data_IF_784340105962
#
_entry.id   IF_784340105962
#
_cell.length_a   1.000
_cell.length_b   1.000
_cell.length_c   1.000
_cell.angle_alpha   90.00
_cell.angle_beta   90.00
_cell.angle_gamma   90.00
#
_symmetry.space_group_name_H-M   'P 1'
#
loop_
_entity.id
_entity.type
_entity.pdbx_description
1 polymer ?
#
# COMPACT_ATOMS: atom_id res chain seq x y z
N UNK A 1 -4.40 -21.43 -21.97
CA UNK A 1 -5.22 -20.13 -22.45
C UNK A 1 -5.14 -18.95 -21.60
N UNK A 2 -4.10 -17.65 -22.27
CA UNK A 2 -4.29 -16.70 -21.59
C UNK A 2 -5.55 -15.89 -21.37
N UNK A 3 -6.20 -15.77 -20.58
CA UNK A 3 -7.15 -14.60 -20.41
C UNK A 3 -6.80 -13.24 -21.02
N UNK A 4 -7.30 -12.63 -22.04
CA UNK A 4 -7.01 -11.38 -22.62
C UNK A 4 -7.22 -10.56 -21.70
N UNK A 5 -6.13 -9.51 -21.42
CA UNK A 5 -6.21 -8.30 -20.40
C UNK A 5 -7.45 -7.64 -20.26
N UNK A 6 -7.94 -7.71 -21.48
CA UNK A 6 -9.17 -6.55 -21.66
C UNK A 6 -10.73 -7.45 -21.12
N UNK A 7 -10.34 -8.78 -20.82
CA UNK A 7 -11.77 -9.19 -20.32
C UNK A 7 -11.49 -8.87 -18.43
N UNK A 8 -10.54 -8.75 -17.98
CA UNK A 8 -9.90 -8.49 -16.44
C UNK A 8 -10.29 -6.86 -16.50
N UNK A 9 -10.38 -6.14 -17.68
CA UNK A 9 -10.33 -4.74 -17.20
C UNK A 9 -11.99 -4.74 -17.87
N UNK A 10 -12.73 -5.01 -18.71
CA UNK A 10 -14.10 -5.13 -18.71
C UNK A 10 -14.90 -5.63 -17.37
N UNK A 11 -14.44 -6.64 -16.64
CA UNK A 11 -15.17 -7.13 -15.34
C UNK A 11 -14.73 -6.06 -14.08
N UNK A 12 -13.61 -5.57 -14.28
CA UNK A 12 -13.09 -4.55 -13.44
C UNK A 12 -14.24 -3.04 -13.63
N UNK A 13 -14.64 -2.52 -14.57
CA UNK A 13 -15.53 -1.91 -15.27
C UNK A 13 -16.93 -2.07 -14.69
N UNK A 14 -17.44 -3.22 -14.62
CA UNK A 14 -18.51 -3.69 -14.29
C UNK A 14 -19.34 -3.74 -12.59
N UNK A 15 -17.78 -4.27 -11.78
CA UNK A 15 -18.08 -4.30 -10.52
C UNK A 15 -17.58 -2.69 -10.28
N UNK A 16 -17.05 -1.92 -10.33
CA UNK A 16 -16.42 -0.59 -10.61
C UNK A 16 -18.63 0.51 -10.81
N UNK A 17 -18.93 -0.07 -11.74
CA UNK A 17 -20.61 0.25 -12.39
C UNK A 17 -21.90 -0.32 -11.34
N UNK A 18 -21.18 -1.20 -10.86
CA UNK A 18 -22.26 -2.18 -10.05
C UNK A 18 -22.24 -1.97 -8.86
N UNK A 19 -21.15 -1.52 -7.74
CA UNK A 19 -21.11 -1.81 -6.47
C UNK A 19 -20.03 -0.80 -6.47
N UNK A 20 -20.30 0.57 -6.39
CA UNK A 20 -19.22 1.86 -6.09
C UNK A 20 -18.87 1.77 -4.34
N UNK A 21 -19.79 1.30 -3.50
CA UNK A 21 -19.67 1.24 -1.96
C UNK A 21 -19.05 -0.17 -1.86
N UNK A 22 -18.78 -1.11 -2.17
CA UNK A 22 -18.00 -1.62 -2.05
C UNK A 22 -17.05 -2.02 -2.61
N UNK A 23 -16.60 -1.31 -3.54
CA UNK A 23 -15.08 -0.58 -3.65
C UNK A 23 -14.28 -0.10 -2.56
N UNK A 24 -15.28 0.93 -2.44
CA UNK A 24 -15.04 1.78 -1.34
C UNK A 24 -14.50 1.24 0.10
N UNK A 25 -15.64 0.89 0.39
CA UNK A 25 -15.63 -0.52 1.82
C UNK A 25 -14.11 -1.07 1.37
N UNK A 26 -14.03 -1.70 0.32
CA UNK A 26 -12.18 -2.11 0.41
C UNK A 26 -11.58 -1.43 0.75
N UNK A 27 -11.23 -0.28 -0.16
CA UNK A 27 -10.46 0.62 0.00
C UNK A 27 -10.44 1.53 1.52
N UNK A 28 -11.29 1.46 2.15
CA UNK A 28 -11.72 1.76 3.56
C UNK A 28 -10.91 1.50 4.45
N UNK A 29 -10.83 -0.66 4.34
CA UNK A 29 -10.51 -1.29 4.95
C UNK A 29 -8.84 -1.40 4.95
N UNK A 30 -8.86 -1.32 3.83
CA UNK A 30 -6.82 -0.99 3.33
C UNK A 30 -6.39 0.08 4.04
N UNK A 31 -7.20 1.10 3.84
CA UNK A 31 -6.36 2.43 4.70
C UNK A 31 -6.71 2.30 5.81
N UNK A 32 -7.38 2.09 6.70
CA UNK A 32 -7.55 1.70 7.88
C UNK A 32 -6.16 0.74 8.56
N UNK A 33 -5.99 -0.25 7.73
CA UNK A 33 -5.33 -1.33 7.76
C UNK A 33 -3.85 -0.55 8.16
N UNK A 34 -3.28 0.06 6.65
CA UNK A 34 -2.34 1.32 7.00
C UNK A 34 -2.07 1.93 7.98
N UNK A 35 -2.86 2.69 8.46
CA UNK A 35 -2.80 3.53 9.70
C UNK A 35 -2.99 2.68 10.90
N UNK A 36 -3.18 1.72 10.82
CA UNK A 36 -2.97 0.51 12.45
C UNK A 36 -1.13 0.64 12.23
N UNK A 37 -0.60 0.03 11.22
CA UNK A 37 0.36 -0.51 10.54
C UNK A 37 1.66 0.47 11.07
N UNK A 38 1.09 2.05 10.38
CA UNK A 38 1.92 3.37 10.75
C UNK A 38 2.11 3.49 12.20
N UNK A 39 0.88 3.59 12.83
CA UNK A 39 1.08 4.05 14.02
C UNK A 39 1.34 2.92 14.87
N UNK A 40 1.42 1.97 14.94
CA UNK A 40 2.15 0.64 15.50
C UNK A 40 3.93 1.05 15.44
N UNK A 41 4.44 1.18 14.28
CA UNK A 41 5.46 1.06 13.41
C UNK A 41 6.19 2.29 14.54
N UNK A 42 5.56 3.58 14.91
CA UNK A 42 5.88 4.84 14.94
C UNK A 42 5.68 4.57 16.51
N UNK A 43 4.76 4.01 17.35
CA UNK A 43 4.88 3.63 18.63
C UNK A 43 6.30 2.93 19.13
N UNK A 44 6.34 1.81 17.90
CA UNK A 44 7.75 1.05 18.12
C UNK A 44 9.24 1.85 17.89
N UNK A 45 9.20 2.95 17.43
CA UNK A 45 9.93 3.62 16.99
C UNK A 45 11.04 3.50 15.41
N UNK A 46 10.30 2.23 15.00
CA UNK A 46 10.40 1.92 13.54
C UNK A 46 10.36 2.37 12.31
N UNK A 47 8.70 3.02 12.95
CA UNK A 47 8.87 4.25 11.57
C UNK A 47 9.16 5.53 11.73
N UNK A 48 9.36 6.86 10.99
CA UNK A 48 9.40 7.88 11.47
C UNK A 48 7.84 8.19 11.66
N UNK A 49 7.95 9.50 12.98
CA UNK A 49 7.00 9.91 13.56
C UNK A 49 5.84 10.93 12.52
N UNK A 50 6.46 11.25 11.48
CA UNK A 50 5.79 11.99 10.08
C UNK A 50 5.42 11.65 9.35
N UNK A 51 5.25 10.21 9.57
CA UNK A 51 4.80 9.38 7.97
C UNK A 51 3.33 9.69 8.26
N UNK A 52 2.77 9.58 7.23
CA UNK A 52 0.76 9.85 7.03
C UNK A 52 1.05 8.19 6.34
N UNK A 53 -0.11 7.84 7.47
CA UNK A 53 -0.53 6.33 6.26
C UNK A 53 -1.59 6.52 5.08
N UNK A 54 -1.80 7.79 4.72
CA UNK A 54 -2.40 9.02 3.67
C UNK A 54 -1.30 9.06 2.52
N UNK A 55 -0.40 9.58 2.84
CA UNK A 55 0.68 9.47 1.86
C UNK A 55 1.15 7.63 1.47
N UNK A 56 1.47 6.97 1.91
CA UNK A 56 1.90 5.74 2.08
C UNK A 56 0.98 5.09 0.98
N UNK A 57 -0.52 5.10 1.06
CA UNK A 57 -1.75 4.49 0.44
C UNK A 57 -1.48 5.09 -0.82
N UNK A 58 -1.72 6.46 -1.50
CA UNK A 58 -1.23 7.36 -1.90
C UNK A 58 0.08 6.81 -3.13
N UNK A 59 0.97 6.52 -2.47
CA UNK A 59 2.23 5.92 -2.92
C UNK A 59 2.01 4.33 -3.47
N UNK A 60 1.77 3.94 -2.53
CA UNK A 60 1.14 2.38 -3.21
C UNK A 60 0.18 2.13 -4.20
N UNK A 61 -0.37 3.05 -4.40
CA UNK A 61 -1.47 3.18 -5.54
C UNK A 61 -0.89 3.89 -6.83
N UNK A 62 -0.29 5.11 -6.52
CA UNK A 62 1.13 5.25 -8.01
C UNK A 62 1.38 4.48 -8.20
N UNK A 63 2.35 3.04 -7.59
CA UNK A 63 3.31 2.11 -7.64
C UNK A 63 2.25 1.07 -8.23
N UNK A 64 1.46 0.96 -8.28
CA UNK A 64 0.28 0.00 -8.57
C UNK A 64 0.11 0.23 -9.96
N UNK A 65 -0.59 1.78 -9.96
CA UNK A 65 -0.63 2.17 -11.44
C UNK A 65 0.50 1.72 -12.32
N UNK A 66 1.19 2.56 -12.03
CA UNK A 66 2.70 2.46 -13.13
C UNK A 66 3.42 0.49 -13.11
N UNK A 67 2.88 0.07 -12.57
CA UNK A 67 2.83 -1.45 -12.66
C UNK A 67 1.91 -2.52 -13.18
N UNK A 68 0.86 -1.81 -14.10
CA UNK A 68 -0.04 -2.47 -14.37
C UNK A 68 0.29 -3.37 -15.00
N UNK A 69 1.45 -3.50 -16.25
CA UNK A 69 1.89 -4.63 -17.14
C UNK A 69 2.58 -6.06 -16.53
N UNK A 70 1.97 -7.02 -17.23
CA UNK A 70 2.74 -8.40 -17.04
C UNK A 70 4.06 -8.09 -16.88
N UNK A 71 4.80 -8.60 -15.89
CA UNK A 71 6.10 -8.61 -15.95
C UNK A 71 6.78 -8.03 -14.89
N UNK A 72 5.98 -6.75 -14.59
CA UNK A 72 6.48 -5.65 -13.87
C UNK A 72 6.30 -5.88 -12.43
N UNK A 73 6.19 -6.90 -11.96
CA UNK A 73 6.31 -7.39 -10.79
C UNK A 73 7.31 -6.86 -9.82
N UNK A 74 8.60 -7.47 -9.98
CA UNK A 74 9.75 -7.53 -9.97
C UNK A 74 10.29 -5.75 -9.43
N UNK A 75 9.49 -5.38 -10.38
CA UNK A 75 9.82 -3.38 -10.53
C UNK A 75 9.12 -3.01 -9.07
N UNK A 76 7.93 -3.10 -9.09
CA UNK A 76 7.02 -2.89 -8.35
C UNK A 76 7.10 -3.60 -6.94
N UNK A 77 7.77 -4.40 -6.86
CA UNK A 77 8.20 -4.99 -5.14
C UNK A 77 9.61 -3.81 -4.84
N UNK A 78 10.61 -3.90 -6.03
CA UNK A 78 11.36 -2.95 -5.59
C UNK A 78 10.96 -1.51 -5.18
N UNK A 79 10.43 -0.78 -5.74
CA UNK A 79 9.74 0.87 -5.76
C UNK A 79 8.75 0.54 -3.91
N UNK A 80 8.36 -0.53 -3.67
CA UNK A 80 7.54 -0.60 -2.29
C UNK A 80 8.74 -0.66 -1.49
N UNK A 81 9.43 -1.48 -1.24
CA UNK A 81 11.13 -1.49 -0.34
C UNK A 81 11.55 -0.26 -0.35
N UNK A 82 11.58 0.58 -1.15
CA UNK A 82 12.10 2.07 -1.09
C UNK A 82 11.08 2.38 -0.70
N UNK A 83 9.81 2.71 -0.64
CA UNK A 83 8.76 3.35 0.41
C UNK A 83 8.94 2.72 1.25
N UNK A 84 8.86 1.86 1.75
CA UNK A 84 9.45 1.11 3.37
C UNK A 84 10.87 1.47 3.97
N UNK A 85 11.63 1.90 3.18
CA UNK A 85 12.92 2.08 3.61
C UNK A 85 13.13 3.97 3.64
N UNK A 86 12.16 4.29 2.89
CA UNK A 86 11.89 5.84 3.09
C UNK A 86 11.05 6.27 4.37
N UNK A 87 9.88 5.31 5.16
CA UNK A 87 9.46 5.20 6.50
C UNK A 87 10.35 4.85 7.61
N UNK A 88 11.23 3.88 7.00
CA UNK A 88 12.20 3.97 8.42
C UNK A 88 13.44 4.65 8.27
N UNK A 89 13.40 5.65 7.44
CA UNK A 89 14.59 6.31 7.03
C UNK A 89 14.72 7.47 8.60
N UNK A 90 15.40 7.91 9.68
CA UNK A 90 15.16 9.01 10.69
C UNK A 90 14.36 8.00 11.94
N UNK A 91 14.40 6.76 11.42
CA UNK A 91 13.55 6.28 12.58
C UNK A 91 14.27 5.89 13.97
N UNK A 92 14.01 6.22 15.45
CA UNK A 92 14.88 5.97 16.06
C UNK A 92 13.87 5.06 17.14
N UNK A 93 14.70 3.60 16.90
CA UNK A 93 13.77 2.29 17.72
C UNK A 93 14.07 2.50 18.93
N UNK A 94 12.92 2.46 19.45
CA UNK A 94 12.66 2.24 21.23
C UNK A 94 13.63 1.07 21.74
N UNK A 95 15.02 1.44 21.90
CA UNK A 95 15.63 0.58 23.09
C UNK A 95 14.88 0.24 24.22
N UNK A 96 13.92 -1.09 24.15
CA UNK A 96 13.31 -1.43 25.60
C UNK A 96 14.63 -1.80 26.41
N UNK A 97 14.64 -0.99 27.41
CA UNK A 97 15.38 -1.02 28.59
C UNK A 97 14.70 -2.54 28.99
N UNK A 98 16.21 -3.43 28.78
CA UNK A 98 16.22 -5.01 29.45
C UNK A 98 15.86 -5.02 31.11
N UNK A 99 14.42 -5.08 31.39
CA UNK A 99 14.14 -5.12 32.72
C UNK A 99 13.82 -6.88 33.07
#
# INVERSE_FOLDING_TARGET
MAGKPGMALALKSIVTSTDATAVQDSHDRVYAALGQLIEAGQRAGVIRADASSEDLANGLSGVSLANSQPGTGERANRLIVLLVDGLRYNATPHRATAR
#
